data_IF_199595170863
#
_entry.id   IF_199595170863
#
_cell.length_a   1.000
_cell.length_b   1.000
_cell.length_c   1.000
_cell.angle_alpha   90.00
_cell.angle_beta   90.00
_cell.angle_gamma   90.00
#
_symmetry.space_group_name_H-M   'P 1'
#
loop_
_entity.id
_entity.type
_entity.pdbx_description
1 polymer ?
#
# COMPACT_ATOMS: atom_id res chain seq x y z
N UNK A 1 -5.23 30.40 4.97
CA UNK A 1 -5.21 29.74 4.21
C UNK A 1 -6.38 29.81 3.42
N UNK A 2 -6.72 29.93 2.14
CA UNK A 2 -7.98 29.55 1.64
C UNK A 2 -8.49 28.28 1.88
N UNK A 3 -9.88 28.15 1.90
CA UNK A 3 -10.37 26.77 2.14
C UNK A 3 -11.64 26.70 1.11
N UNK A 4 -12.18 25.94 0.45
CA UNK A 4 -13.26 25.86 -0.58
C UNK A 4 -13.89 24.96 0.21
N UNK A 5 -15.40 25.84 0.75
CA UNK A 5 -16.78 25.08 1.53
C UNK A 5 -17.15 24.55 0.06
N UNK A 6 -17.63 23.48 0.65
CA UNK A 6 -18.26 22.53 -0.87
C UNK A 6 -19.80 22.65 -0.53
N UNK A 7 -20.14 22.26 0.67
CA UNK A 7 -21.79 22.87 1.19
C UNK A 7 -22.20 24.42 0.82
N UNK A 8 -21.53 25.25 1.26
CA UNK A 8 -21.83 26.86 0.98
C UNK A 8 -21.22 27.22 -0.56
N UNK A 9 -20.84 26.19 -1.13
CA UNK A 9 -20.07 26.93 -2.39
C UNK A 9 -19.16 27.97 -2.29
N UNK A 10 -18.40 28.54 -1.23
CA UNK A 10 -17.83 29.80 -1.24
C UNK A 10 -16.59 29.38 -0.30
N UNK A 11 -15.46 30.44 -0.64
CA UNK A 11 -14.17 30.28 -0.18
C UNK A 11 -14.20 31.07 1.52
N UNK A 12 -13.88 30.21 2.09
CA UNK A 12 -13.64 31.03 3.71
C UNK A 12 -11.58 30.93 3.94
N UNK A 13 -11.50 32.03 4.70
CA UNK A 13 -10.41 31.76 5.10
C UNK A 13 -9.80 31.58 6.72
N UNK A 14 -9.53 30.68 6.86
CA UNK A 14 -8.69 29.84 8.02
C UNK A 14 -7.67 30.55 8.51
N UNK A 15 -7.48 30.85 10.03
CA UNK A 15 -6.53 30.72 10.53
C UNK A 15 -5.67 29.58 11.31
N UNK A 16 -4.53 29.08 11.11
CA UNK A 16 -4.15 28.51 12.12
C UNK A 16 -2.45 28.57 12.58
N UNK A 17 -2.29 27.83 12.90
CA UNK A 17 -0.90 27.99 14.58
C UNK A 17 -0.07 27.32 14.42
N UNK A 18 0.85 27.39 15.33
CA UNK A 18 1.96 26.01 15.74
C UNK A 18 3.50 26.44 14.57
N UNK A 19 3.79 25.34 14.17
CA UNK A 19 5.03 25.12 13.47
C UNK A 19 5.05 24.91 12.25
N UNK A 20 4.43 26.23 11.64
CA UNK A 20 3.82 26.78 10.39
C UNK A 20 4.57 26.68 9.28
N UNK A 21 5.03 25.71 8.29
CA UNK A 21 5.91 26.12 7.40
C UNK A 21 5.43 27.44 6.81
N UNK A 22 7.28 27.78 5.90
CA UNK A 22 7.20 28.78 4.66
C UNK A 22 5.79 28.27 3.77
N UNK A 23 5.68 28.70 2.67
CA UNK A 23 5.04 28.64 1.20
C UNK A 23 6.00 27.82 0.43
N UNK A 24 5.33 25.98 0.30
CA UNK A 24 6.30 25.13 -0.12
C UNK A 24 4.69 24.70 -1.72
N UNK A 25 5.77 24.51 -3.04
CA UNK A 25 5.30 23.69 -3.71
C UNK A 25 5.90 22.76 -4.25
N UNK A 26 4.96 22.23 -4.88
CA UNK A 26 4.86 20.83 -5.59
C UNK A 26 5.61 19.97 -4.21
N UNK A 27 4.93 19.83 -3.32
CA UNK A 27 4.63 19.03 -2.11
C UNK A 27 3.41 17.73 -2.56
N UNK A 28 3.05 16.84 -1.64
CA UNK A 28 2.07 16.25 -1.29
C UNK A 28 1.95 15.78 -0.28
N UNK A 29 0.40 15.47 -0.58
CA UNK A 29 -0.05 15.32 0.89
C UNK A 29 -1.20 14.45 1.27
N UNK A 30 -1.12 13.15 2.21
CA UNK A 30 -2.54 12.49 2.56
C UNK A 30 -2.93 12.99 3.84
N UNK A 31 -3.86 12.35 3.85
CA UNK A 31 -4.88 12.82 4.98
C UNK A 31 -5.23 11.26 5.70
N UNK A 32 -4.66 11.36 7.03
CA UNK A 32 -5.30 9.74 7.85
C UNK A 32 -5.88 10.45 8.79
N UNK A 33 -7.44 10.17 9.09
CA UNK A 33 -8.03 10.68 9.85
C UNK A 33 -8.18 11.85 9.90
N UNK A 34 -8.54 13.13 10.66
CA UNK A 34 -8.28 14.79 11.08
C UNK A 34 -6.78 15.07 10.88
N UNK A 35 -5.93 14.36 10.46
CA UNK A 35 -4.27 15.01 10.56
C UNK A 35 -4.16 14.80 8.77
N UNK A 36 -3.29 16.02 8.15
CA UNK A 36 -2.77 15.84 6.87
C UNK A 36 -1.67 16.08 6.98
N UNK A 37 -0.37 14.99 6.29
CA UNK A 37 1.09 14.43 6.42
C UNK A 37 1.22 15.48 5.20
N UNK A 38 2.22 15.96 5.15
CA UNK A 38 2.70 16.59 4.05
C UNK A 38 4.22 16.29 3.86
N UNK A 39 4.88 15.57 2.92
CA UNK A 39 6.21 15.85 2.56
C UNK A 39 6.66 16.19 1.25
N UNK A 40 8.28 16.73 1.71
CA UNK A 40 8.39 16.75 -0.02
C UNK A 40 8.63 18.70 -0.19
N UNK A 41 8.73 18.64 -1.45
CA UNK A 41 8.44 19.91 -2.41
C UNK A 41 9.43 20.93 -2.26
N UNK A 42 9.28 22.21 -2.33
CA UNK A 42 10.19 23.49 -2.49
C UNK A 42 9.63 24.64 -1.63
N UNK A 43 11.05 25.36 -0.73
CA UNK A 43 10.54 26.47 -1.03
C UNK A 43 10.09 27.46 -1.26
N UNK A 44 8.81 28.57 -1.35
CA UNK A 44 8.66 29.39 -2.53
C UNK A 44 10.19 30.48 -2.83
N UNK A 45 10.69 30.11 -2.27
CA UNK A 45 12.24 31.47 -1.86
C UNK A 45 13.61 30.21 -2.34
N UNK A 46 13.32 29.12 -2.44
CA UNK A 46 14.44 28.24 -1.94
C UNK A 46 14.47 27.12 -3.06
N UNK A 47 16.12 27.28 -3.59
CA UNK A 47 16.06 25.80 -4.49
C UNK A 47 16.21 23.89 -3.72
N UNK A 48 16.33 23.71 -2.48
CA UNK A 48 16.57 23.01 -1.19
C UNK A 48 15.15 22.40 -1.19
N UNK A 49 15.46 20.82 -1.38
CA UNK A 49 13.76 20.24 -1.26
C UNK A 49 13.58 20.32 0.35
N UNK A 50 12.77 20.35 0.77
CA UNK A 50 12.12 20.58 2.17
C UNK A 50 12.29 18.80 3.05
N UNK A 51 12.58 18.55 3.55
CA UNK A 51 13.60 17.83 4.22
C UNK A 51 12.35 17.24 5.49
N UNK A 52 11.45 18.15 5.83
CA UNK A 52 10.74 18.32 7.21
C UNK A 52 9.45 17.21 6.63
N UNK A 53 8.52 16.74 7.50
CA UNK A 53 7.72 15.98 7.54
C UNK A 53 6.75 17.14 8.13
N UNK A 54 5.93 17.25 7.72
CA UNK A 54 4.53 18.06 8.31
C UNK A 54 3.23 17.60 8.43
N UNK A 55 2.58 17.85 9.87
CA UNK A 55 1.48 17.54 9.67
C UNK A 55 0.22 18.55 10.39
N UNK A 56 -0.77 18.68 10.12
CA UNK A 56 -1.97 19.70 9.69
C UNK A 56 -3.25 18.71 10.55
N UNK A 57 -3.49 19.61 12.11
CA UNK A 57 -4.62 18.70 12.34
C UNK A 57 -5.74 19.94 12.19
N UNK A 58 -6.80 19.17 11.36
CA UNK A 58 -8.05 19.82 10.57
C UNK A 58 -8.65 20.30 11.67
N UNK A 59 -8.95 19.71 12.98
CA UNK A 59 -9.75 19.88 14.04
C UNK A 59 -9.22 20.92 14.71
N UNK A 60 -7.78 21.05 15.59
CA UNK A 60 -7.31 22.32 16.39
C UNK A 60 -6.51 23.52 15.28
N UNK A 61 -6.40 22.89 13.85
CA UNK A 61 -5.56 24.14 12.87
C UNK A 61 -4.49 24.34 13.26
N UNK A 62 -3.83 22.98 13.77
CA UNK A 62 -2.46 23.46 14.02
C UNK A 62 -1.51 22.84 13.57
N UNK A 63 -0.23 23.27 12.60
CA UNK A 63 0.88 22.66 12.45
C UNK A 63 1.72 22.29 13.24
N UNK A 64 2.65 21.45 12.96
CA UNK A 64 3.53 20.72 13.54
C UNK A 64 4.44 19.88 12.33
N UNK A 65 5.86 19.98 13.04
CA UNK A 65 6.99 18.88 12.31
C UNK A 65 6.95 17.66 13.27
N UNK A 66 6.45 16.74 12.44
CA UNK A 66 6.95 15.51 13.48
C UNK A 66 7.70 14.51 12.56
N UNK A 67 8.45 14.75 11.46
CA UNK A 67 9.84 14.35 11.56
C UNK A 67 11.09 14.80 10.07
N UNK A 68 11.75 13.81 10.29
CA UNK A 68 12.44 14.44 8.72
C UNK A 68 12.47 13.17 7.35
N UNK A 69 12.45 13.83 6.57
CA UNK A 69 12.04 12.28 5.37
C UNK A 69 13.76 12.35 4.79
N UNK A 70 14.55 11.44 4.99
CA UNK A 70 16.00 10.88 4.98
C UNK A 70 16.53 11.16 3.09
N UNK A 71 15.31 11.16 2.26
CA UNK A 71 15.63 11.65 0.70
C UNK A 71 14.11 12.12 0.45
N UNK A 72 14.13 13.64 0.40
CA UNK A 72 12.37 14.36 -0.07
C UNK A 72 13.50 14.33 -1.24
N UNK A 73 11.90 14.31 -1.72
CA UNK A 73 11.64 15.36 -3.73
C UNK A 73 10.61 15.71 -3.66
N UNK A 74 10.90 16.54 -4.67
CA UNK A 74 9.46 17.20 -5.12
C UNK A 74 8.88 16.27 -6.31
N UNK A 75 7.42 17.03 -7.03
CA UNK A 75 6.63 16.19 -8.13
C UNK A 75 6.61 14.15 -7.64
N UNK A 76 6.82 14.25 -6.46
CA UNK A 76 7.13 12.76 -6.04
C UNK A 76 5.28 12.64 -5.92
N UNK A 77 4.64 11.33 -5.43
CA UNK A 77 3.68 10.67 -5.10
C UNK A 77 3.48 10.04 -3.31
N UNK A 78 2.18 10.36 -3.08
CA UNK A 78 1.74 9.96 -1.94
C UNK A 78 0.30 9.05 -1.90
N UNK A 79 0.56 7.68 -1.14
CA UNK A 79 -0.87 6.45 -1.29
C UNK A 79 -0.74 6.56 0.65
N UNK A 80 -1.59 6.72 1.11
CA UNK A 80 -2.30 5.70 2.01
C UNK A 80 -2.30 4.17 2.08
N UNK A 81 -2.29 3.88 3.46
CA UNK A 81 -3.25 2.28 3.33
C UNK A 81 -3.96 2.22 3.97
N UNK A 82 -4.97 1.84 3.14
CA UNK A 82 -6.40 1.84 4.38
C UNK A 82 -6.18 1.14 5.34
N UNK A 83 -6.89 1.53 6.08
CA UNK A 83 -6.76 1.03 7.62
C UNK A 83 -5.58 0.56 8.19
N UNK A 84 -4.67 1.32 7.73
CA UNK A 84 -3.60 1.28 8.30
C UNK A 84 -3.02 2.86 9.37
N UNK A 85 -2.34 3.20 10.06
CA UNK A 85 -1.50 4.23 10.23
C UNK A 85 -0.30 4.60 9.34
N UNK A 86 -0.23 4.45 8.23
CA UNK A 86 1.06 4.45 7.28
C UNK A 86 0.37 4.77 5.95
N UNK A 87 1.42 5.43 5.29
CA UNK A 87 1.47 5.98 4.15
C UNK A 87 2.70 5.81 3.67
N UNK A 88 2.93 5.38 2.15
CA UNK A 88 4.09 5.32 1.22
C UNK A 88 4.14 7.02 0.53
N UNK A 89 5.10 7.33 0.35
CA UNK A 89 5.64 8.26 -0.46
C UNK A 89 6.74 7.29 -2.14
N UNK A 90 6.39 7.62 -3.07
CA UNK A 90 7.15 7.48 -4.13
C UNK A 90 7.35 8.15 -4.95
N UNK A 91 8.81 7.64 -6.04
CA UNK A 91 9.28 8.76 -6.62
C UNK A 91 9.66 10.17 -6.66
N UNK A 92 9.54 10.83 -7.56
CA UNK A 92 10.01 12.70 -7.79
C UNK A 92 10.87 12.76 -8.24
N UNK A 93 11.35 13.97 -8.05
CA UNK A 93 12.81 14.76 -8.83
C UNK A 93 13.18 15.09 -7.48
N UNK A 94 14.60 14.68 -7.25
CA UNK A 94 15.84 15.24 -6.67
C UNK A 94 16.96 15.49 -7.30
N UNK A 95 17.71 16.73 -7.09
CA UNK A 95 19.17 16.72 -7.56
C UNK A 95 18.88 16.91 -9.25
N UNK A 96 17.76 17.59 -9.55
CA UNK A 96 17.56 17.75 -10.99
C UNK A 96 17.17 16.03 -11.75
N UNK A 97 17.03 15.10 -11.23
CA UNK A 97 17.36 13.66 -11.69
C UNK A 97 15.71 13.04 -10.67
N UNK A 98 15.32 12.07 -11.82
CA UNK A 98 13.73 11.49 -11.34
C UNK A 98 14.51 10.91 -10.54
N UNK A 99 13.70 10.25 -9.57
CA UNK A 99 13.84 8.89 -8.40
C UNK A 99 12.95 8.11 -8.13
N UNK A 100 13.22 7.02 -8.29
CA UNK A 100 12.37 5.76 -7.71
C UNK A 100 12.00 5.53 -6.83
N UNK A 101 12.43 5.54 -5.10
CA UNK A 101 12.84 5.35 -4.04
C UNK A 101 11.17 5.11 -3.60
N UNK A 102 10.99 4.03 -3.06
CA UNK A 102 9.39 3.90 -2.43
C UNK A 102 10.07 3.94 -0.59
N UNK A 103 9.69 4.84 -0.42
CA UNK A 103 9.54 5.28 1.18
C UNK A 103 7.99 4.81 2.11
N UNK A 104 8.39 4.35 3.29
CA UNK A 104 6.84 3.60 4.12
C UNK A 104 7.13 4.74 5.49
N UNK A 105 5.78 6.05 5.73
CA UNK A 105 6.00 6.35 7.02
C UNK A 105 5.02 5.70 7.80
N UNK A 106 5.21 4.85 9.28
CA UNK A 106 4.25 4.56 10.06
C UNK A 106 3.98 5.91 10.83
N UNK A 107 2.78 5.93 11.54
CA UNK A 107 2.77 6.87 12.32
C UNK A 107 2.57 6.29 13.70
N UNK A 108 3.13 6.94 14.61
CA UNK A 108 3.46 6.02 15.51
C UNK A 108 2.69 5.84 16.99
N UNK A 109 1.49 7.13 16.98
CA UNK A 109 0.75 7.82 17.94
C UNK A 109 0.14 6.60 18.31
N UNK A 110 -0.58 5.44 17.44
CA UNK A 110 -1.53 4.80 17.20
C UNK A 110 -0.94 2.88 17.26
N UNK A 111 -1.20 2.54 18.38
CA UNK A 111 -1.30 0.84 18.57
C UNK A 111 -1.94 0.33 16.71
N UNK A 112 -0.75 -0.87 16.80
CA UNK A 112 -1.40 -1.43 15.16
C UNK A 112 -2.46 -2.51 15.42
N UNK A 113 -3.51 -2.31 15.06
CA UNK A 113 -4.69 -3.12 15.53
C UNK A 113 -4.72 -4.56 15.29
N UNK A 114 -5.60 -5.27 16.14
CA UNK A 114 -4.92 -6.73 16.21
C UNK A 114 -4.99 -7.23 14.62
N UNK A 115 -6.04 -6.95 13.51
CA UNK A 115 -6.46 -7.19 12.53
C UNK A 115 -4.62 -6.64 11.80
N UNK A 116 -3.90 -5.43 11.66
CA UNK A 116 -2.55 -5.33 11.25
C UNK A 116 -1.34 -6.02 11.78
N UNK A 117 -1.67 -6.57 13.09
CA UNK A 117 -0.55 -7.56 13.77
C UNK A 117 -0.94 -8.64 13.09
N UNK A 118 -1.84 -9.66 12.76
CA UNK A 118 -2.02 -10.21 12.16
C UNK A 118 -1.78 -10.68 10.95
N UNK A 119 -2.26 -9.21 10.32
CA UNK A 119 -1.60 -9.20 8.66
C UNK A 119 -0.16 -9.41 8.72
N UNK A 120 0.14 -8.64 9.47
CA UNK A 120 1.79 -8.68 9.14
C UNK A 120 2.41 -9.57 9.70
N UNK A 121 2.03 -10.78 10.36
CA UNK A 121 2.37 -12.16 11.16
C UNK A 121 2.05 -12.86 9.77
N UNK A 122 1.17 -12.76 9.37
CA UNK A 122 0.41 -14.08 8.47
C UNK A 122 1.49 -13.01 6.78
N UNK A 123 1.23 -12.01 6.25
CA UNK A 123 2.52 -11.89 5.68
C UNK A 123 3.87 -12.11 5.67
N UNK A 124 4.19 -11.99 6.94
CA UNK A 124 5.72 -12.38 6.96
C UNK A 124 6.10 -13.65 6.66
N UNK A 125 5.05 -14.63 7.11
CA UNK A 125 5.34 -15.84 7.07
C UNK A 125 4.48 -16.57 5.35
N UNK A 126 3.91 -15.96 5.29
CA UNK A 126 3.54 -15.92 3.66
C UNK A 126 3.92 -15.13 2.51
N UNK A 127 5.23 -14.25 2.59
CA UNK A 127 5.81 -13.51 1.62
C UNK A 127 6.94 -14.54 1.11
N UNK A 128 7.28 -15.96 1.88
CA UNK A 128 8.11 -16.48 0.98
C UNK A 128 7.25 -17.53 -0.11
N UNK A 129 5.83 -17.29 0.43
CA UNK A 129 5.17 -18.39 -0.79
C UNK A 129 4.71 -17.08 -1.64
N UNK A 130 4.11 -16.13 -1.47
CA UNK A 130 3.67 -15.32 -2.54
C UNK A 130 4.53 -14.39 -3.47
N UNK A 131 5.73 -14.14 -2.71
CA UNK A 131 6.86 -12.87 -3.05
C UNK A 131 8.09 -13.82 -3.55
N UNK A 132 8.08 -14.45 -4.05
CA UNK A 132 9.78 -15.13 -4.42
C UNK A 132 10.48 -14.10 -4.80
N UNK A 133 11.06 -13.24 -4.48
CA UNK A 133 11.93 -12.19 -4.34
C UNK A 133 13.06 -12.77 -4.73
N UNK A 134 13.13 -13.42 -6.10
CA UNK A 134 14.47 -13.33 -7.36
C UNK A 134 14.52 -14.92 -7.86
N UNK A 135 12.89 -15.35 -7.98
CA UNK A 135 12.89 -16.89 -9.11
C UNK A 135 13.27 -16.06 -10.35
N UNK A 136 13.58 -15.10 -10.83
CA UNK A 136 13.67 -14.61 -12.26
C UNK A 136 15.19 -14.16 -11.93
N UNK A 137 15.82 -13.95 -11.33
CA UNK A 137 16.79 -13.02 -11.03
C UNK A 137 18.05 -13.81 -10.07
N UNK A 138 17.88 -14.85 -9.48
CA UNK A 138 18.48 -15.62 -9.00
C UNK A 138 18.80 -17.56 -9.72
N UNK A 139 17.72 -17.77 -9.80
CA UNK A 139 17.72 -19.42 -10.84
C UNK A 139 17.54 -19.13 -12.08
N UNK A 140 18.62 -18.85 -12.89
CA UNK A 140 18.72 -19.29 -14.75
C UNK A 140 18.65 -20.53 -14.79
N UNK A 141 17.16 -21.95 -15.44
CA UNK A 141 17.64 -22.72 -15.87
C UNK A 141 16.28 -23.64 -14.92
N UNK A 142 16.44 -24.90 -15.18
CA UNK A 142 15.13 -25.62 -14.72
C UNK A 142 14.49 -25.98 -13.37
N UNK A 143 15.74 -25.31 -12.46
CA UNK A 143 15.61 -25.37 -11.04
C UNK A 143 14.35 -24.51 -10.49
N UNK A 144 14.24 -23.22 -11.80
CA UNK A 144 13.59 -21.96 -11.43
C UNK A 144 12.03 -22.34 -11.05
N UNK A 145 11.91 -23.10 -12.46
CA UNK A 145 10.55 -24.18 -12.51
C UNK A 145 9.75 -25.10 -11.81
N UNK A 146 11.21 -25.96 -10.81
CA UNK A 146 11.14 -26.98 -10.10
C UNK A 146 10.53 -25.76 -8.65
N UNK A 147 11.46 -25.14 -8.31
CA UNK A 147 10.66 -24.64 -7.21
C UNK A 147 9.32 -23.80 -6.74
N UNK A 148 9.34 -23.00 -8.37
CA UNK A 148 7.47 -22.66 -8.24
C UNK A 148 6.54 -23.82 -8.45
N UNK A 149 6.96 -25.02 -9.06
CA UNK A 149 5.93 -25.60 -9.19
C UNK A 149 5.89 -26.47 -7.66
N UNK A 150 7.10 -26.94 -6.84
CA UNK A 150 6.76 -26.39 -5.31
C UNK A 150 6.29 -25.37 -4.61
N UNK A 151 6.10 -24.76 -4.60
CA UNK A 151 5.39 -23.93 -4.04
C UNK A 151 4.00 -23.21 -4.73
N UNK A 152 3.60 -23.85 -6.01
CA UNK A 152 1.97 -24.14 -6.42
C UNK A 152 1.52 -25.19 -5.23
N UNK A 153 2.59 -26.06 -5.56
CA UNK A 153 2.04 -27.81 -5.01
C UNK A 153 1.62 -27.38 -3.09
N UNK A 154 2.63 -26.79 -2.68
CA UNK A 154 2.55 -26.10 -1.08
C UNK A 154 1.61 -25.47 -0.90
N UNK A 155 1.28 -24.82 -1.51
CA UNK A 155 -0.08 -23.51 -1.56
C UNK A 155 -1.29 -24.51 -1.45
N UNK A 156 -1.21 -24.97 -2.48
CA UNK A 156 -2.68 -25.81 -2.88
C UNK A 156 -2.68 -26.87 -1.80
N UNK A 157 -1.91 -27.36 -1.05
CA UNK A 157 -1.60 -28.31 0.03
C UNK A 157 -2.18 -27.73 1.35
N UNK A 158 -1.51 -26.38 1.78
CA UNK A 158 -2.13 -25.29 3.04
C UNK A 158 -3.52 -25.14 3.01
N UNK A 159 -3.93 -24.65 1.85
CA UNK A 159 -5.69 -24.39 1.61
C UNK A 159 -6.71 -25.77 0.88
N UNK A 160 -5.90 -27.22 0.95
CA UNK A 160 -6.69 -27.75 1.49
C UNK A 160 -7.57 -27.94 -0.45
N UNK A 161 -6.83 -27.50 -1.33
CA UNK A 161 -7.24 -27.35 -2.88
C UNK A 161 -6.52 -28.11 -3.73
N UNK A 162 -6.91 -28.75 -4.58
CA UNK A 162 -6.29 -30.16 -5.40
C UNK A 162 -5.15 -28.43 -6.66
N UNK A 163 -3.98 -28.93 -7.22
CA UNK A 163 -3.38 -28.20 -7.92
C UNK A 163 -3.51 -28.88 -9.37
N UNK A 164 -4.45 -27.66 -10.25
CA UNK A 164 -4.66 -27.84 -11.55
C UNK A 164 -3.53 -28.77 -12.54
N UNK A 165 -3.74 -29.78 -13.32
CA UNK A 165 -3.07 -30.74 -14.37
C UNK A 165 -2.27 -29.20 -15.10
N UNK A 166 -1.57 -29.87 -14.97
CA UNK A 166 -0.28 -28.53 -15.90
C UNK A 166 0.43 -29.42 -16.90
N UNK A 167 -0.08 -29.42 -18.46
CA UNK A 167 0.53 -29.70 -19.49
C UNK A 167 1.86 -28.88 -19.89
N UNK A 168 3.02 -29.39 -19.47
CA UNK A 168 4.31 -28.53 -19.78
C UNK A 168 4.69 -28.50 -21.74
N UNK A 169 4.29 -27.24 -22.19
CA UNK A 169 4.92 -27.06 -23.55
C UNK A 169 4.59 -25.64 -24.12
N UNK A 170 5.58 -25.04 -23.72
CA UNK A 170 5.92 -23.98 -25.14
C UNK A 170 6.78 -23.09 -24.03
N UNK A 171 7.87 -22.42 -24.07
CA UNK A 171 8.47 -21.76 -23.65
C UNK A 171 8.43 -20.28 -24.16
N UNK A 172 7.69 -18.48 -23.14
CA UNK A 172 7.37 -17.92 -24.08
C UNK A 172 8.70 -16.99 -24.20
N UNK A 173 9.64 -17.32 -24.97
CA UNK A 173 10.79 -16.39 -25.64
C UNK A 173 10.86 -15.28 -26.07
N UNK A 174 9.81 -14.29 -25.77
CA UNK A 174 10.36 -13.07 -26.50
C UNK A 174 9.70 -11.49 -25.54
N UNK A 175 10.87 -10.68 -25.84
CA UNK A 175 10.09 -9.46 -24.37
C UNK A 175 8.87 -8.61 -25.57
N UNK A 176 7.70 -8.99 -25.27
CA UNK A 176 6.71 -7.93 -25.70
C UNK A 176 5.71 -7.60 -24.59
N UNK A 177 5.42 -5.87 -25.05
CA UNK A 177 4.59 -5.19 -23.95
C UNK A 177 3.66 -5.89 -23.38
N UNK A 178 3.70 -5.75 -21.59
CA UNK A 178 2.59 -5.94 -21.10
C UNK A 178 1.87 -5.28 -20.57
N UNK A 179 1.05 -4.61 -21.89
CA UNK A 179 -0.34 -3.78 -22.06
C UNK A 179 -0.86 -4.31 -22.97
N UNK A 180 -0.86 -5.10 -23.83
CA UNK A 180 -1.75 -5.48 -25.29
C UNK A 180 -1.60 -7.30 -25.24
N UNK A 181 -1.06 -8.24 -24.06
CA UNK A 181 -1.57 -9.47 -23.94
C UNK A 181 -2.89 -9.75 -23.15
N UNK A 182 -3.44 -9.28 -22.33
CA UNK A 182 -4.38 -9.69 -21.18
C UNK A 182 -3.71 -10.92 -20.60
N UNK A 183 -2.82 -10.88 -20.50
CA UNK A 183 -1.70 -11.51 -19.50
C UNK A 183 -2.08 -11.07 -18.12
N UNK A 184 -1.85 -9.45 -17.59
CA UNK A 184 -2.75 -9.07 -16.23
C UNK A 184 -3.69 -9.31 -15.91
N UNK A 185 -5.13 -9.11 -17.08
CA UNK A 185 -6.58 -9.22 -16.80
C UNK A 185 -6.56 -10.96 -16.58
N UNK A 186 -5.76 -11.87 -16.74
CA UNK A 186 -5.89 -13.04 -16.55
C UNK A 186 -5.57 -13.76 -15.31
N UNK A 187 -3.85 -12.81 -14.96
CA UNK A 187 -3.69 -12.88 -13.24
C UNK A 187 -4.83 -11.83 -12.25
N UNK A 188 -5.18 -10.76 -12.97
CA UNK A 188 -6.27 -10.07 -12.04
C UNK A 188 -7.49 -11.40 -11.74
N UNK A 189 -7.68 -11.50 -12.94
CA UNK A 189 -9.11 -12.77 -12.32
C UNK A 189 -9.24 -13.51 -11.82
N UNK A 190 -7.56 -14.37 -12.08
CA UNK A 190 -7.55 -15.40 -11.22
C UNK A 190 -7.41 -15.21 -9.92
N UNK A 191 -6.04 -14.21 -9.33
CA UNK A 191 -6.28 -13.69 -7.95
C UNK A 191 -7.79 -13.40 -7.61
N UNK A 192 -8.97 -12.65 -7.76
CA UNK A 192 -9.66 -12.23 -8.01
C UNK A 192 -11.11 -13.48 -7.51
N UNK A 193 -11.08 -14.62 -8.45
CA UNK A 193 -11.59 -16.05 -8.01
C UNK A 193 -11.25 -16.29 -7.16
N UNK A 194 -9.71 -16.79 -6.52
CA UNK A 194 -9.28 -16.83 -5.43
C UNK A 194 -9.61 -16.00 -4.29
N UNK A 195 -9.63 -15.01 -4.35
CA UNK A 195 -9.99 -14.51 -3.01
C UNK A 195 -11.19 -14.37 -2.81
N UNK A 196 -12.05 -14.45 -3.32
CA UNK A 196 -13.39 -14.47 -3.41
C UNK A 196 -13.75 -15.35 -2.90
N UNK A 197 -12.97 -16.86 -3.60
CA UNK A 197 -13.76 -18.64 -2.83
C UNK A 197 -13.03 -18.63 -1.71
N UNK A 198 -11.84 -17.82 -1.25
CA UNK A 198 -11.09 -18.21 0.23
C UNK A 198 -12.10 -17.60 1.17
N UNK A 199 -12.59 -16.21 1.25
CA UNK A 199 -13.85 -15.20 1.85
C UNK A 199 -15.26 -16.13 1.84
N UNK A 200 -15.77 -16.82 0.74
CA UNK A 200 -16.59 -17.53 1.03
C UNK A 200 -16.59 -18.92 1.77
N UNK A 201 -15.63 -19.86 1.61
CA UNK A 201 -15.05 -20.56 2.23
C UNK A 201 -15.00 -20.73 3.55
N UNK A 202 -14.43 -19.28 4.09
CA UNK A 202 -14.48 -18.99 5.75
C UNK A 202 -15.18 -18.31 5.86
N UNK A 203 -16.30 -17.73 5.44
CA UNK A 203 -17.59 -17.41 6.01
C UNK A 203 -18.54 -18.95 5.96
N UNK A 204 -18.47 -19.86 5.13
CA UNK A 204 -19.03 -21.36 5.72
C UNK A 204 -18.67 -21.89 6.88
N UNK A 205 -17.20 -21.64 6.88
CA UNK A 205 -16.35 -22.61 8.08
C UNK A 205 -16.80 -21.97 9.47
N UNK A 206 -17.01 -20.50 9.50
CA UNK A 206 -17.52 -19.85 10.56
C UNK A 206 -19.21 -20.53 10.90
N UNK A 207 -19.60 -20.53 9.87
CA UNK A 207 -21.48 -20.89 10.10
C UNK A 207 -21.33 -22.24 10.37
N UNK A 208 -20.46 -23.35 10.18
CA UNK A 208 -20.37 -24.54 10.45
C UNK A 208 -19.69 -25.02 11.79
N UNK A 209 -18.39 -24.23 12.34
CA UNK A 209 -18.54 -23.85 13.91
C UNK A 209 -19.50 -22.77 14.57
N UNK A 210 -20.24 -22.22 14.37
CA UNK A 210 -21.62 -22.08 15.03
C UNK A 210 -22.85 -22.72 15.29
N UNK A 211 -22.08 -24.11 15.49
CA UNK A 211 -23.58 -24.45 16.52
C UNK A 211 -24.27 -23.97 17.31
N UNK A 212 -25.23 -23.13 16.82
CA UNK A 212 -26.30 -22.59 17.96
C UNK A 212 -26.16 -21.75 19.23
N UNK A 213 -25.73 -20.62 18.57
CA UNK A 213 -26.23 -19.05 19.85
C UNK A 213 -28.15 -18.77 19.52
N UNK A 214 -28.87 -19.36 20.11
CA UNK A 214 -30.41 -18.52 20.26
C UNK A 214 -30.15 -17.67 21.31
N UNK A 215 -30.18 -16.42 20.21
CA UNK A 215 -30.49 -14.99 21.40
C UNK A 215 -31.97 -15.31 21.30
N UNK A 216 -32.53 -15.30 22.48
CA UNK A 216 -34.51 -15.18 22.53
C UNK A 216 -34.42 -13.85 23.08
N UNK A 217 -34.76 -12.85 22.16
CA UNK A 217 -35.34 -11.26 22.48
C UNK A 217 -36.64 -11.45 23.12
N UNK A 218 -37.13 -11.61 24.42
CA UNK A 218 -38.08 -11.26 24.90
C UNK A 218 -37.70 -10.07 25.77
#
# INVERSE_FOLDING_TARGET
>A
MPVFNIRRRSWDFISFKGQCPEPIRCSCSVQINEVVYTTGGIPADGTTVNDRILSFNLETRVFSIVGRHVAPAFFHDMAIVPNQNCFFSFGGVRDEKRVNNLHLFTVLNKLPSLKELSWKALSKHTQVLFFPMDIRTRLQGETANHFRDHLRKAFFLLFGLQPPHLNPLAGDTTPSSDTSSGKAERFYRYTRIFYISTIKRRQQVCLDETGSVKIHLS
#
